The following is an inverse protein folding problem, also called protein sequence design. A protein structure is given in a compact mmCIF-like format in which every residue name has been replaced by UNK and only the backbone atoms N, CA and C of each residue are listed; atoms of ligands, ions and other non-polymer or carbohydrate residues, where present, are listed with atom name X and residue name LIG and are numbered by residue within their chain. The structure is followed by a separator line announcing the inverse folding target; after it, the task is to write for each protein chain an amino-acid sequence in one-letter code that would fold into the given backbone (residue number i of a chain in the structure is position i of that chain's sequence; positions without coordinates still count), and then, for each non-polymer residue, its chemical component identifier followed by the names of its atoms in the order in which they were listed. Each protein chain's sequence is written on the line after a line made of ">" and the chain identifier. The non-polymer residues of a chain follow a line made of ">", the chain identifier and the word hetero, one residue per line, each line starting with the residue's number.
data_IF_688793368508
#
_entry.id   IF_688793368508
#
_cell.length_a   1.000
_cell.length_b   1.000
_cell.length_c   1.000
_cell.angle_alpha   90.00
_cell.angle_beta   90.00
_cell.angle_gamma   90.00
#
_symmetry.space_group_name_H-M   'P 1'
#
loop_
_entity.id
_entity.type
_entity.pdbx_description
1 polymer ?
#
# COMPACT_ATOMS: atom_id res chain seq x y z
N UNK A 1 -5.40 13.15 -10.25
CA UNK A 1 -4.41 13.51 -9.16
C UNK A 1 -3.20 14.11 -9.39
N UNK A 2 -2.64 13.33 -10.67
CA UNK A 2 -1.43 14.44 -11.37
C UNK A 2 -1.70 16.01 -11.90
N UNK A 3 -2.95 16.00 -12.15
CA UNK A 3 -3.57 17.82 -12.38
C UNK A 3 -2.97 18.45 -10.92
N UNK A 4 -2.90 18.19 -10.01
CA UNK A 4 -3.05 18.94 -8.49
C UNK A 4 -1.49 19.35 -8.46
N UNK A 5 -0.34 18.74 -8.76
CA UNK A 5 1.34 18.36 -8.32
C UNK A 5 1.18 18.30 -7.36
N UNK A 6 0.43 17.38 -6.02
CA UNK A 6 0.43 17.42 -4.98
C UNK A 6 1.79 16.06 -4.61
N UNK A 7 2.25 15.13 -5.84
CA UNK A 7 2.81 14.09 -6.24
C UNK A 7 4.19 14.58 -5.88
N UNK A 8 4.35 15.76 -7.13
CA UNK A 8 5.58 16.58 -7.13
C UNK A 8 5.81 17.39 -6.25
N UNK A 9 5.09 17.98 -5.10
CA UNK A 9 5.29 18.38 -3.82
C UNK A 9 5.76 17.83 -2.85
N UNK A 10 4.87 16.67 -2.48
CA UNK A 10 5.59 15.83 -1.77
C UNK A 10 7.06 14.65 -2.24
N UNK A 11 7.38 15.05 -3.56
CA UNK A 11 8.35 14.59 -3.73
C UNK A 11 9.63 15.32 -3.07
N UNK A 12 9.40 16.68 -3.41
CA UNK A 12 10.13 17.68 -3.26
C UNK A 12 10.59 18.31 -2.19
N UNK A 13 9.52 17.79 -1.18
CA UNK A 13 9.67 18.01 0.46
C UNK A 13 10.71 16.67 1.00
N UNK A 14 10.34 15.65 0.59
CA UNK A 14 10.69 14.12 1.02
C UNK A 14 12.18 14.41 0.07
N UNK A 15 12.92 14.48 -0.66
CA UNK A 15 14.56 14.75 -1.68
C UNK A 15 14.83 15.98 -1.04
N UNK A 16 14.60 16.84 -1.01
CA UNK A 16 14.85 18.37 0.48
C UNK A 16 14.94 17.96 1.42
N UNK A 17 14.72 16.92 1.96
CA UNK A 17 14.97 15.94 3.57
C UNK A 17 16.33 15.11 3.34
N UNK A 18 16.26 14.76 1.79
CA UNK A 18 17.70 14.11 1.45
C UNK A 18 17.09 12.77 1.72
N UNK A 19 15.59 12.20 1.46
CA UNK A 19 15.43 10.69 0.51
C UNK A 19 15.19 10.35 -0.27
N UNK A 20 15.49 9.54 -1.36
CA UNK A 20 15.36 9.05 -2.70
C UNK A 20 13.44 8.65 -2.98
N UNK A 21 13.14 8.74 -3.88
CA UNK A 21 11.71 8.86 -4.00
C UNK A 21 11.64 7.83 -5.23
N UNK A 22 10.99 7.03 -5.16
CA UNK A 22 9.85 5.83 -6.83
C UNK A 22 8.50 6.46 -6.45
N UNK A 23 8.19 6.69 -7.48
CA UNK A 23 6.48 6.94 -7.73
C UNK A 23 6.20 5.84 -8.01
N UNK A 24 5.26 5.10 -7.60
CA UNK A 24 3.87 4.38 -8.77
C UNK A 24 2.49 5.19 -8.73
N UNK A 25 1.99 5.26 -9.64
CA UNK A 25 1.04 6.02 -9.76
C UNK A 25 -0.38 5.08 -10.95
N UNK A 26 0.11 3.80 -11.30
CA UNK A 26 -0.78 2.53 -11.77
C UNK A 26 -1.54 1.97 -10.74
N UNK A 27 -2.65 2.64 -9.64
CA UNK A 27 -3.43 2.05 -8.71
C UNK A 27 -4.68 1.90 -9.90
N UNK A 28 -5.10 0.06 -10.23
CA UNK A 28 -6.24 0.35 -11.31
C UNK A 28 -7.37 0.55 -9.86
N UNK A 29 -8.75 0.80 -10.70
CA UNK A 29 -9.81 1.31 -10.13
C UNK A 29 -10.50 -0.17 -9.25
N UNK A 30 -10.41 -1.19 -9.48
CA UNK A 30 -10.74 -3.08 -9.11
C UNK A 30 -9.87 -3.60 -8.29
N UNK A 31 -8.46 -2.86 -7.85
CA UNK A 31 -7.50 -3.42 -7.27
C UNK A 31 -7.23 -5.31 -7.43
N UNK A 32 -7.11 -5.33 -8.24
CA UNK A 32 -6.71 -6.98 -8.57
C UNK A 32 -5.18 -7.40 -7.84
N UNK A 33 -5.49 -8.25 -6.95
CA UNK A 33 -4.14 -8.64 -6.44
C UNK A 33 -2.65 -8.98 -7.35
N UNK A 34 -2.96 -9.35 -8.69
CA UNK A 34 -1.88 -9.35 -10.03
C UNK A 34 -1.84 -8.07 -10.07
N UNK A 35 -2.03 -6.58 -9.70
CA UNK A 35 -1.65 -5.05 -10.52
C UNK A 35 -0.48 -4.24 -9.22
N UNK A 36 -0.92 -4.43 -7.96
CA UNK A 36 -0.28 -4.39 -6.97
C UNK A 36 1.29 -5.37 -6.76
N UNK A 37 1.40 -6.88 -7.17
CA UNK A 37 2.49 -7.23 -7.77
C UNK A 37 3.56 -6.25 -8.40
N UNK A 38 3.43 -5.69 -9.39
CA UNK A 38 4.31 -4.44 -9.76
C UNK A 38 4.59 -3.67 -8.47
N UNK A 39 3.90 -2.89 -7.94
CA UNK A 39 4.58 -1.80 -7.09
C UNK A 39 5.56 -2.77 -5.98
N UNK A 40 5.17 -4.44 -5.47
CA UNK A 40 5.69 -4.75 -4.54
C UNK A 40 6.90 -4.93 -4.95
N UNK A 41 7.24 -5.76 -6.35
CA UNK A 41 8.18 -5.55 -7.22
C UNK A 41 9.20 -4.44 -6.85
N UNK A 42 8.42 -3.29 -7.20
CA UNK A 42 9.43 -2.01 -7.60
C UNK A 42 9.49 -1.94 -6.13
N UNK A 43 8.82 -1.70 -5.32
CA UNK A 43 9.42 -1.48 -3.28
C UNK A 43 10.41 -2.62 -3.03
N UNK A 44 10.53 -3.38 -3.42
CA UNK A 44 11.77 -4.93 -3.03
C UNK A 44 13.14 -4.14 -3.88
N UNK A 45 12.84 -4.51 -5.36
CA UNK A 45 14.09 -3.76 -5.73
C UNK A 45 14.61 -2.58 -5.69
N UNK A 46 13.60 -1.58 -4.78
CA UNK A 46 14.25 -0.31 -5.04
C UNK A 46 14.71 -0.46 -3.24
N UNK A 47 14.45 -1.51 -2.91
CA UNK A 47 14.88 -1.60 -1.47
C UNK A 47 14.33 -0.34 -0.55
N UNK A 48 13.18 -0.43 -0.82
CA UNK A 48 12.33 1.11 -0.55
C UNK A 48 12.14 0.52 1.54
N UNK A 49 12.17 1.17 2.22
CA UNK A 49 12.32 1.68 3.97
C UNK A 49 11.05 1.83 4.36
N UNK A 50 9.85 2.61 3.18
CA UNK A 50 8.81 3.61 4.04
C UNK A 50 7.94 3.46 2.70
N UNK A 51 6.22 3.16 2.64
CA UNK A 51 5.25 3.24 1.75
C UNK A 51 5.03 4.65 1.85
N UNK A 52 4.16 4.99 1.03
CA UNK A 52 3.62 6.87 1.06
C UNK A 52 2.66 6.53 0.42
N UNK A 53 1.43 6.75 0.77
CA UNK A 53 0.08 6.39 0.30
C UNK A 53 -0.55 7.78 0.17
N UNK A 54 -0.53 8.51 -0.94
CA UNK A 54 -1.53 9.64 -1.28
C UNK A 54 -2.15 9.57 -1.95
N UNK A 55 -3.91 9.81 -1.73
CA UNK A 55 -4.63 9.39 -2.15
C UNK A 55 -6.00 8.91 -1.21
N UNK A 56 -7.16 8.54 -2.59
CA UNK A 56 -8.33 8.55 -1.62
C UNK A 56 -8.27 6.76 -1.04
N UNK A 57 -9.37 5.87 -0.41
CA UNK A 57 -9.38 4.92 0.44
C UNK A 57 -8.63 3.62 -0.23
N UNK A 58 -8.88 3.50 -1.36
CA UNK A 58 -8.34 2.43 -2.60
C UNK A 58 -6.87 2.98 -2.89
N UNK A 59 -6.16 3.88 -2.09
CA UNK A 59 -4.89 3.70 -2.43
C UNK A 59 -4.26 3.13 -1.44
N UNK A 60 -4.84 4.20 0.07
CA UNK A 60 -4.85 3.92 1.14
C UNK A 60 -4.10 2.44 1.30
N UNK A 61 -5.36 1.56 1.48
CA UNK A 61 -5.57 0.36 1.02
C UNK A 61 -4.74 -0.04 0.31
N UNK A 62 -4.57 -0.13 -1.03
CA UNK A 62 -3.23 -0.60 -1.70
C UNK A 62 -1.93 -0.75 -1.08
N UNK A 63 -1.53 0.70 -0.72
CA UNK A 63 -0.06 1.21 -0.07
C UNK A 63 -0.13 -0.51 1.61
N UNK A 64 -0.97 -0.32 2.13
CA UNK A 64 -1.04 -1.12 2.98
C UNK A 64 -0.81 -2.32 2.71
N UNK A 65 -1.29 -3.26 1.51
CA UNK A 65 -0.91 -4.68 1.39
C UNK A 65 0.41 -4.25 0.43
N UNK A 66 0.63 -3.67 -0.39
CA UNK A 66 2.67 -3.42 -0.61
C UNK A 66 2.69 -3.35 0.46
N UNK A 67 2.59 -3.09 1.98
CA UNK A 67 3.77 -2.75 2.87
C UNK A 67 3.60 -3.84 3.58
N UNK A 68 2.83 -4.86 3.59
CA UNK A 68 2.89 -6.27 4.17
C UNK A 68 4.14 -7.04 3.30
N UNK A 69 3.73 -7.22 1.57
CA UNK A 69 3.61 -7.85 0.68
C UNK A 69 5.50 -7.69 0.75
N UNK A 70 6.00 -6.29 0.39
CA UNK A 70 7.43 -5.75 0.16
C UNK A 70 8.08 -6.40 1.58
N UNK A 71 7.54 -6.47 2.69
CA UNK A 71 8.14 -6.98 4.04
C UNK A 71 8.67 -8.92 3.81
N UNK A 72 7.53 -8.69 3.53
CA UNK A 72 7.19 -10.87 2.82
C UNK A 72 7.67 -11.44 2.11
N UNK A 73 8.26 -12.69 2.14
CA UNK A 73 8.51 -13.35 0.88
C UNK A 73 7.05 -13.73 0.56
N UNK A 74 6.07 -13.99 1.09
CA UNK A 74 4.62 -14.50 0.33
C UNK A 74 4.08 -13.44 -1.08
N UNK A 75 3.17 -14.39 -1.65
CA UNK A 75 2.54 -13.52 -2.42
C UNK A 75 1.25 -13.14 -1.43
N UNK A 76 0.50 -12.25 -2.17
CA UNK A 76 -0.56 -11.35 -1.62
C UNK A 76 -2.05 -12.24 -1.36
N UNK A 77 -2.11 -13.38 -2.27
CA UNK A 77 -2.85 -14.19 -2.01
C UNK A 77 -2.94 -15.40 -1.04
N UNK A 78 -1.78 -15.37 -0.99
CA UNK A 78 -1.13 -16.47 0.53
C UNK A 78 -1.19 -15.83 1.69
N UNK A 79 -0.78 -14.71 1.83
CA UNK A 79 -0.77 -13.82 2.98
C UNK A 79 -2.56 -13.35 3.24
N UNK A 80 -3.43 -13.82 2.35
CA UNK A 80 -5.09 -13.48 2.58
C UNK A 80 -5.99 -14.54 3.30
N UNK A 81 -5.15 -15.89 3.02
CA UNK A 81 -5.32 -17.17 3.30
C UNK A 81 -5.22 -18.00 4.72
N UNK A 82 -4.92 -16.78 5.55
CA UNK A 82 -4.50 -16.83 6.57
C UNK A 82 -3.62 -17.99 7.43
N UNK A 83 -3.07 -18.52 6.96
CA UNK A 83 -1.84 -19.89 7.02
C UNK A 83 -0.65 -19.23 8.03
N UNK A 84 -0.38 -17.72 7.33
CA UNK A 84 0.61 -17.03 7.73
C UNK A 84 0.55 -15.64 7.70
N UNK A 85 -0.19 -15.36 8.82
CA UNK A 85 -0.04 -14.08 9.27
C UNK A 85 1.02 -13.23 8.82
N UNK A 86 1.06 -12.26 8.16
CA UNK A 86 2.38 -11.36 7.90
C UNK A 86 2.41 -10.46 9.40
N UNK A 87 3.70 -10.99 9.58
CA UNK A 87 4.38 -10.82 10.57
C UNK A 87 5.37 -9.20 11.06
N UNK A 88 5.58 -9.13 10.12
CA UNK A 88 5.99 -7.59 9.45
C UNK A 88 5.47 -6.71 8.35
N UNK A 89 5.40 -5.25 8.39
CA UNK A 89 5.02 -4.43 7.18
C UNK A 89 6.64 -3.24 7.48
N UNK A 90 6.38 -2.77 5.95
CA UNK A 90 6.86 -1.62 5.96
C UNK A 90 6.40 -0.15 6.73
N UNK A 91 7.18 0.58 7.45
CA UNK A 91 6.09 1.71 7.71
C UNK A 91 5.58 2.36 6.32
N UNK A 92 4.17 2.18 6.73
CA UNK A 92 3.12 2.98 5.96
C UNK A 92 2.59 4.61 6.34
N UNK A 93 3.18 5.86 5.43
CA UNK A 93 2.75 6.94 5.80
C UNK A 93 1.62 7.28 4.86
N UNK A 94 0.10 7.61 5.05
CA UNK A 94 -0.78 7.88 4.92
C UNK A 94 -1.42 9.08 4.60
N UNK A 95 -1.44 9.84 3.43
CA UNK A 95 -1.78 11.45 3.22
C UNK A 95 -3.16 11.01 2.31
N UNK A 96 -3.90 10.98 3.29
CA UNK A 96 -5.51 10.87 2.25
C UNK A 96 -6.16 11.97 1.66
N UNK A 97 -6.58 11.96 0.44
CA UNK A 97 -7.33 13.11 -0.33
C UNK A 97 -8.82 12.93 0.23
N UNK A 98 -9.71 11.48 0.85
CA UNK A 98 -11.15 11.63 0.54
C UNK A 98 -10.93 10.90 2.08
N UNK A 99 -11.30 11.48 2.75
CA UNK A 99 -12.12 11.13 4.28
C UNK A 99 -13.01 9.77 4.80
N UNK A 100 -12.99 9.30 3.55
CA UNK A 100 -13.48 7.74 3.64
C UNK A 100 -13.42 6.25 3.96
N UNK A 101 -12.04 6.42 4.52
CA UNK A 101 -11.81 5.17 5.07
C UNK A 101 -11.54 4.82 6.55
N UNK A 102 -12.67 3.72 6.36
CA UNK A 102 -13.30 3.67 8.02
C UNK A 102 -11.83 3.00 8.68
N UNK A 103 -11.01 2.46 8.13
CA UNK A 103 -9.59 1.24 8.47
C UNK A 103 -8.93 2.35 8.72
N UNK A 104 -8.78 3.85 8.75
CA UNK A 104 -7.71 4.62 8.50
C UNK A 104 -6.78 4.41 10.07
N UNK A 105 -7.94 4.41 11.53
CA UNK A 105 -6.96 3.77 12.59
C UNK A 105 -7.22 2.46 12.69
N UNK A 106 -7.58 1.55 12.39
CA UNK A 106 -7.12 0.33 12.24
C UNK A 106 -6.36 -0.79 11.61
N UNK A 107 -5.70 -1.79 13.10
CA UNK A 107 -4.87 -2.26 12.19
C UNK A 107 -5.50 -3.55 11.12
N UNK A 108 -6.58 -3.21 10.22
CA UNK A 108 -6.80 -4.18 9.31
C UNK A 108 -6.76 -3.58 7.38
N UNK A 109 -6.92 -4.13 6.54
CA UNK A 109 -6.96 -3.66 5.20
C UNK A 109 -7.81 -4.89 4.35
N UNK A 110 -8.31 -4.26 3.63
CA UNK A 110 -9.28 -5.29 2.49
C UNK A 110 -8.36 -4.74 1.27
N UNK A 111 -8.45 -5.76 -0.08
CA UNK A 111 -8.36 -6.06 -1.51
C UNK A 111 -9.97 -6.28 -1.89
N UNK A 112 -9.86 -5.79 -3.07
CA UNK A 112 -11.12 -6.40 -3.85
C UNK A 112 -10.67 -7.50 -4.81
N UNK A 113 -11.06 -8.41 -4.84
CA UNK A 113 -10.74 -9.43 -5.98
C UNK A 113 -11.84 -10.15 -6.39
N UNK A 114 -11.76 -9.67 -8.15
CA UNK A 114 -12.97 -9.59 -8.79
C UNK A 114 -12.72 -11.17 -9.64
N UNK A 115 -11.80 -11.60 -9.25
CA UNK A 115 -12.13 -13.19 -9.68
C UNK A 115 -13.44 -14.27 -8.65
N UNK A 116 -12.74 -13.95 -7.18
CA UNK A 116 -13.80 -14.46 -6.45
C UNK A 116 -15.08 -13.49 -5.78
N UNK A 117 -15.30 -11.92 -6.05
CA UNK A 117 -16.30 -11.51 -5.72
C UNK A 117 -16.69 -11.17 -4.41
N UNK A 118 -15.21 -11.92 -3.50
CA UNK A 118 -15.16 -11.73 -1.86
C UNK A 118 -13.76 -11.13 -1.61
N UNK A 119 -13.93 -9.73 -1.00
CA UNK A 119 -12.77 -8.74 -0.85
C UNK A 119 -11.63 -9.83 0.25
N UNK A 120 -10.72 -10.07 -0.12
CA UNK A 120 -9.62 -10.49 0.78
C UNK A 120 -9.22 -9.39 2.08
N UNK A 121 -8.68 -10.06 3.15
CA UNK A 121 -8.91 -9.42 4.17
C UNK A 121 -7.25 -9.26 4.71
N UNK A 122 -6.80 -9.20 5.71
CA UNK A 122 -5.24 -8.72 5.68
C UNK A 122 -5.27 -8.11 7.40
N UNK A 123 -4.76 -9.00 8.58
CA UNK A 123 -4.53 -7.96 9.43
C UNK A 123 -3.30 -7.39 9.56
N UNK A 124 -2.97 -6.14 10.21
CA UNK A 124 -1.70 -5.75 9.99
C UNK A 124 -0.94 -5.74 11.12
N UNK A 125 0.05 -5.71 11.48
CA UNK A 125 1.35 -5.89 12.56
C UNK A 125 0.61 -4.71 13.77
N UNK A 126 0.69 -4.85 14.83
CA UNK A 126 0.33 -4.34 16.06
C UNK A 126 1.00 -3.03 15.92
N UNK A 127 2.04 -2.94 15.91
CA UNK A 127 3.10 -1.90 15.66
C UNK A 127 2.72 -0.89 14.41
N UNK A 128 1.98 -0.95 13.19
CA UNK A 128 1.82 -0.60 11.99
C UNK A 128 1.51 0.67 11.95
N UNK A 129 0.53 0.97 13.48
CA UNK A 129 -0.16 2.58 13.35
C UNK A 129 0.94 2.95 15.08
#
# INVERSE_FOLDING_TARGET
>A
MKEAGWVEKLQEVLESAGMNCLVYDEIPSENPSEHLQEAVQLAKAGKVQVIVALGGVRVSMAARVVSLAAASSCSISAMASEELPPKKALPCIEIPTSFRNPLLFAAKTYLGEPSTRIPLWFDLPTDFL
#
